data_IF_510294453414
#
_entry.id   IF_510294453414
#
_cell.length_a   1.000
_cell.length_b   1.000
_cell.length_c   1.000
_cell.angle_alpha   90.00
_cell.angle_beta   90.00
_cell.angle_gamma   90.00
#
_symmetry.space_group_name_H-M   'P 1'
#
loop_
_entity.id
_entity.type
_entity.pdbx_description
1 polymer ?
#
# COMPACT_ATOMS: atom_id res chain seq x y z
N UNK A 1 -10.02 -23.47 0.82
CA UNK A 1 -11.22 -23.88 0.08
C UNK A 1 -10.37 -22.84 -1.42
N UNK A 2 -10.46 -21.50 -1.44
CA UNK A 2 -9.93 -20.70 -2.53
C UNK A 2 -8.88 -21.30 -3.39
N UNK A 3 -7.49 -21.50 -2.01
CA UNK A 3 -6.36 -21.97 -3.05
C UNK A 3 -6.76 -23.52 -3.66
N UNK A 4 -7.81 -24.47 -3.08
CA UNK A 4 -7.95 -25.66 -4.33
C UNK A 4 -8.96 -25.52 -5.61
N UNK A 5 -10.21 -24.66 -5.06
CA UNK A 5 -10.43 -24.49 -6.13
C UNK A 5 -10.42 -23.40 -7.42
N UNK A 6 -9.84 -22.67 -7.02
CA UNK A 6 -9.54 -21.38 -8.20
C UNK A 6 -7.97 -21.71 -8.74
N UNK A 7 -6.90 -22.15 -7.62
CA UNK A 7 -5.52 -22.31 -8.30
C UNK A 7 -5.17 -23.90 -8.07
N UNK A 8 -5.89 -24.72 -8.16
CA UNK A 8 -5.69 -26.16 -7.88
C UNK A 8 -4.58 -26.12 -7.36
N UNK A 9 -4.79 -25.70 -5.89
CA UNK A 9 -3.02 -25.61 -5.07
C UNK A 9 -4.03 -26.19 -3.36
N UNK A 10 -2.92 -26.62 -3.26
CA UNK A 10 -3.21 -27.47 -1.89
C UNK A 10 -2.31 -26.41 -0.89
N UNK A 11 -3.49 -25.89 0.05
CA UNK A 11 -2.84 -24.98 1.28
C UNK A 11 -2.77 -25.56 2.83
N UNK A 12 -2.03 -25.51 2.90
CA UNK A 12 -2.40 -25.63 4.63
C UNK A 12 -1.57 -24.74 4.97
N UNK A 13 -2.49 -24.34 6.57
CA UNK A 13 -2.66 -23.42 6.95
C UNK A 13 -2.10 -23.18 8.70
N UNK A 14 -1.59 -22.79 9.19
CA UNK A 14 -0.84 -22.89 10.74
C UNK A 14 -1.64 -21.59 11.37
N UNK A 15 -1.58 -21.22 12.35
CA UNK A 15 -1.72 -20.33 13.21
C UNK A 15 -0.13 -19.76 13.73
N UNK A 16 0.92 -18.81 13.55
CA UNK A 16 2.05 -18.78 14.43
C UNK A 16 1.11 -17.65 15.10
N UNK A 17 0.55 -16.47 15.64
CA UNK A 17 0.03 -15.65 16.51
C UNK A 17 -1.02 -15.21 16.80
N UNK A 18 -1.14 -14.76 18.11
CA UNK A 18 -2.76 -13.97 17.70
C UNK A 18 -2.75 -12.46 18.68
N UNK A 19 -3.07 -11.94 18.04
CA UNK A 19 -2.76 -10.30 18.93
C UNK A 19 -3.71 -9.29 18.92
N UNK A 20 -4.31 -9.01 19.89
CA UNK A 20 -5.71 -8.23 19.77
C UNK A 20 -4.99 -7.08 19.93
N UNK A 21 -5.08 -5.58 18.90
CA UNK A 21 -4.84 -4.39 18.94
C UNK A 21 -5.86 -3.25 18.50
N UNK A 22 -6.22 -2.41 19.37
CA UNK A 22 -7.35 -1.40 19.05
C UNK A 22 -8.88 -2.44 18.90
N UNK A 23 -9.14 -3.29 19.43
CA UNK A 23 -10.05 -3.91 18.89
C UNK A 23 -10.51 -4.95 17.99
N UNK A 24 -9.63 -5.24 17.25
CA UNK A 24 -9.17 -5.88 16.28
C UNK A 24 -8.28 -7.22 16.41
N UNK A 25 -8.47 -7.99 16.27
CA UNK A 25 -8.16 -9.56 16.12
C UNK A 25 -6.90 -9.09 15.06
N UNK A 26 -5.43 -9.41 15.21
CA UNK A 26 -4.72 -9.86 14.42
C UNK A 26 -4.16 -11.22 14.77
N UNK A 27 -4.12 -12.03 13.45
CA UNK A 27 -3.66 -13.64 13.52
C UNK A 27 -2.70 -13.68 12.49
N UNK A 28 -1.63 -14.10 12.80
CA UNK A 28 -0.36 -14.61 11.83
C UNK A 28 -0.72 -15.51 11.41
N UNK A 29 -0.49 -15.46 10.03
CA UNK A 29 -0.85 -17.71 9.48
C UNK A 29 0.68 -17.77 8.47
N UNK A 30 0.94 -18.78 8.57
CA UNK A 30 1.92 -19.36 7.75
C UNK A 30 1.09 -20.08 6.73
N UNK A 31 1.09 -20.09 5.41
CA UNK A 31 0.81 -20.67 4.85
C UNK A 31 2.19 -21.39 3.90
N UNK A 32 1.57 -22.85 3.91
CA UNK A 32 2.50 -24.14 2.92
C UNK A 32 1.50 -24.31 2.33
N UNK A 33 2.84 -24.20 0.49
CA UNK A 33 2.25 -24.68 -0.53
C UNK A 33 2.94 -24.76 -1.28
N UNK A 34 2.42 -25.39 -2.66
CA UNK A 34 3.85 -25.99 -3.65
C UNK A 34 3.49 -24.67 -4.41
N UNK A 35 4.46 -24.01 -4.27
CA UNK A 35 5.11 -22.73 -4.79
C UNK A 35 5.78 -22.86 -6.48
N UNK A 36 5.75 -24.30 -6.78
CA UNK A 36 6.90 -24.03 -8.00
C UNK A 36 6.53 -23.29 -9.30
N UNK A 37 5.48 -23.37 -9.66
CA UNK A 37 4.83 -22.60 -10.82
C UNK A 37 5.33 -20.80 -10.93
N UNK A 38 4.83 -20.51 -9.81
CA UNK A 38 5.92 -19.13 -9.47
C UNK A 38 7.02 -18.86 -9.88
N UNK A 39 8.20 -19.59 -9.29
CA UNK A 39 9.88 -19.83 -9.27
C UNK A 39 9.39 -19.72 -10.86
N UNK A 40 9.11 -20.32 -11.60
CA UNK A 40 9.45 -20.51 -12.92
C UNK A 40 8.95 -19.28 -13.67
N UNK A 41 7.81 -18.64 -13.79
CA UNK A 41 7.52 -17.21 -14.27
C UNK A 41 8.58 -16.01 -13.36
N UNK A 42 9.08 -16.36 -12.28
CA UNK A 42 9.44 -15.00 -11.83
C UNK A 42 11.37 -15.31 -12.19
N UNK A 43 11.91 -16.44 -12.62
CA UNK A 43 13.03 -16.09 -13.20
C UNK A 43 12.49 -16.04 -14.84
N UNK A 44 11.94 -16.73 -15.45
CA UNK A 44 11.06 -15.62 -16.58
C UNK A 44 11.17 -13.72 -16.89
N UNK A 45 10.45 -13.47 -15.79
CA UNK A 45 9.75 -12.14 -15.68
C UNK A 45 11.49 -11.26 -14.85
N UNK A 46 12.25 -11.66 -14.61
CA UNK A 46 13.31 -10.76 -13.90
C UNK A 46 14.10 -10.56 -15.05
N UNK A 47 14.51 -11.26 -16.02
CA UNK A 47 14.72 -10.86 -17.19
C UNK A 47 13.76 -10.40 -17.91
N UNK A 48 12.51 -9.28 -17.63
CA UNK A 48 11.77 -8.96 -18.66
C UNK A 48 11.16 -7.41 -18.10
N UNK A 49 12.12 -7.06 -16.54
CA UNK A 49 12.12 -5.73 -15.83
C UNK A 49 13.14 -4.87 -16.47
N UNK A 50 12.28 -4.52 -18.23
CA UNK A 50 13.17 -3.42 -18.91
C UNK A 50 13.08 -2.59 -17.73
N UNK A 51 14.50 -2.01 -17.97
CA UNK A 51 14.63 -0.96 -17.28
C UNK A 51 14.23 0.96 -17.72
N UNK A 52 12.91 0.40 -18.83
CA UNK A 52 12.69 1.83 -19.68
C UNK A 52 11.09 1.78 -19.21
N UNK A 53 10.48 0.42 -18.28
CA UNK A 53 9.20 0.79 -17.85
C UNK A 53 8.88 1.52 -16.79
N UNK A 54 9.61 2.92 -16.55
CA UNK A 54 9.01 4.20 -16.00
C UNK A 54 10.06 5.41 -16.20
N UNK A 55 9.95 5.65 -16.92
CA UNK A 55 10.72 7.21 -16.94
C UNK A 55 9.71 8.68 -17.06
N UNK A 56 8.26 8.38 -16.06
CA UNK A 56 7.88 9.50 -16.03
C UNK A 56 8.18 10.43 -14.77
N UNK A 57 8.39 11.14 -15.50
CA UNK A 57 8.86 12.53 -14.49
C UNK A 57 8.10 12.73 -13.27
N UNK A 58 8.57 12.56 -11.67
CA UNK A 58 7.52 13.15 -10.90
C UNK A 58 6.21 13.86 -10.94
N UNK A 59 6.91 15.26 -11.41
CA UNK A 59 6.33 16.21 -11.81
C UNK A 59 4.79 16.25 -13.16
N UNK A 60 5.01 15.17 -14.10
CA UNK A 60 3.95 14.73 -14.63
C UNK A 60 2.98 13.73 -13.81
N UNK A 61 3.38 13.19 -13.30
CA UNK A 61 2.73 12.47 -12.28
C UNK A 61 2.11 12.91 -11.72
N UNK A 62 2.13 14.33 -10.62
CA UNK A 62 1.19 15.16 -9.98
C UNK A 62 0.30 15.96 -10.61
N UNK A 63 0.55 15.79 -11.77
CA UNK A 63 -0.33 16.67 -12.49
C UNK A 63 -1.53 15.95 -13.10
N UNK A 64 -1.50 14.55 -13.64
CA UNK A 64 -2.29 13.82 -13.57
C UNK A 64 -2.75 13.19 -12.58
N UNK A 65 -2.94 13.60 -11.45
CA UNK A 65 -3.59 13.27 -9.99
C UNK A 65 -3.89 14.18 -9.68
N UNK A 66 -4.96 15.23 -10.08
CA UNK A 66 -5.53 16.35 -9.69
C UNK A 66 -5.49 16.75 -7.80
N UNK A 67 -5.92 15.69 -6.97
CA UNK A 67 -6.15 15.76 -6.14
C UNK A 67 -5.29 14.69 -4.97
N UNK A 68 -4.29 14.12 -5.64
CA UNK A 68 -3.40 13.36 -4.68
C UNK A 68 -2.43 14.10 -3.64
N UNK A 69 -2.20 13.60 -2.68
CA UNK A 69 -1.36 13.77 -1.39
C UNK A 69 -0.16 13.07 -1.23
N UNK A 70 0.92 13.93 -1.12
CA UNK A 70 2.19 13.35 -1.26
C UNK A 70 2.84 13.59 0.02
N UNK A 71 3.12 12.78 1.36
CA UNK A 71 3.39 13.15 2.49
C UNK A 71 4.54 12.04 3.21
N UNK A 72 5.15 12.36 4.14
CA UNK A 72 6.08 11.77 4.39
C UNK A 72 5.78 11.15 5.82
N UNK A 73 6.84 9.86 6.62
CA UNK A 73 6.57 9.35 7.47
C UNK A 73 6.00 9.75 8.86
N UNK A 74 6.60 11.31 9.06
CA UNK A 74 5.91 12.15 10.20
C UNK A 74 4.77 12.76 9.66
N UNK A 75 4.02 11.99 8.56
CA UNK A 75 2.58 12.34 8.11
C UNK A 75 2.94 14.31 7.69
N UNK A 76 3.78 14.71 7.26
CA UNK A 76 3.87 15.89 6.63
C UNK A 76 3.76 16.11 5.29
N UNK A 77 2.72 17.13 4.82
CA UNK A 77 2.13 17.28 3.17
C UNK A 77 3.69 17.62 2.24
N UNK A 78 4.10 17.14 1.59
CA UNK A 78 5.18 17.41 1.14
C UNK A 78 4.65 17.89 -0.63
N UNK A 79 3.88 17.20 -1.17
CA UNK A 79 3.23 17.72 -2.14
C UNK A 79 1.69 17.28 -2.48
N UNK A 80 1.07 18.68 -3.55
CA UNK A 80 -0.39 17.88 -3.45
C UNK A 80 -0.46 18.38 -5.33
N UNK A 81 -1.34 17.33 -5.80
CA UNK A 81 -2.18 17.59 -7.19
C UNK A 81 -2.84 19.16 -7.16
N UNK A 82 -2.53 19.72 -8.56
CA UNK A 82 -2.96 21.08 -8.63
C UNK A 82 -4.19 21.56 -8.29
N UNK A 83 -5.18 20.75 -8.44
CA UNK A 83 -6.12 20.99 -7.97
C UNK A 83 -7.14 20.98 -6.48
N UNK A 84 -6.19 19.97 -5.62
CA UNK A 84 -6.34 20.05 -4.51
C UNK A 84 -5.10 21.50 -3.82
N UNK A 85 -4.51 21.96 -5.00
CA UNK A 85 -3.69 23.09 -4.55
C UNK A 85 -4.42 24.51 -5.01
N UNK A 86 -5.19 24.48 -5.97
CA UNK A 86 -6.27 25.30 -6.32
C UNK A 86 -7.07 25.73 -5.04
N UNK A 87 -7.80 24.33 -4.38
CA UNK A 87 -9.13 25.08 -3.29
C UNK A 87 -8.30 24.68 -2.22
N UNK A 88 -7.14 24.09 -1.57
CA UNK A 88 -6.23 24.53 -0.31
C UNK A 88 -4.81 24.49 -1.00
N UNK A 89 -4.65 26.14 -1.15
CA UNK A 89 -3.10 26.32 -1.23
C UNK A 89 -1.90 26.32 -0.58
N UNK A 90 -2.46 26.00 0.85
CA UNK A 90 -1.52 26.56 2.09
C UNK A 90 -1.52 25.53 3.08
N UNK A 91 -1.49 23.82 2.61
CA UNK A 91 -1.75 22.87 3.14
C UNK A 91 -0.22 21.76 3.13
N UNK A 92 0.27 22.13 2.31
CA UNK A 92 2.00 22.13 2.18
C UNK A 92 2.66 22.44 3.35
N UNK A 93 3.25 21.58 3.92
CA UNK A 93 4.01 21.44 5.15
C UNK A 93 3.32 21.55 6.75
N UNK A 94 1.81 21.25 6.13
CA UNK A 94 0.88 20.96 7.51
C UNK A 94 1.51 19.20 7.99
N UNK A 95 0.86 19.17 8.74
CA UNK A 95 0.33 17.37 9.19
C UNK A 95 -1.08 17.37 8.19
N UNK A 96 -0.83 15.78 7.99
CA UNK A 96 -1.91 15.15 7.33
C UNK A 96 -3.08 15.44 8.52
N UNK A 97 -3.36 15.02 9.62
CA UNK A 97 -4.10 14.72 10.46
C UNK A 97 -4.80 15.92 11.01
N UNK A 98 -3.88 17.26 10.82
CA UNK A 98 -4.67 18.45 11.00
C UNK A 98 -5.61 19.10 9.95
N UNK A 99 -5.21 18.47 8.87
CA UNK A 99 -6.11 19.27 7.68
C UNK A 99 -7.19 18.16 7.14
N UNK A 100 -6.81 16.60 7.29
CA UNK A 100 -8.14 15.78 7.04
C UNK A 100 -8.12 15.05 8.09
N UNK A 101 -8.97 14.09 7.41
CA UNK A 101 -9.58 12.86 8.41
C UNK A 101 -9.58 12.00 7.96
N UNK A 102 -9.05 10.72 8.06
CA UNK A 102 -8.93 9.05 7.70
C UNK A 102 -10.15 8.37 8.07
N UNK A 103 -11.27 9.01 7.58
CA UNK A 103 -12.99 8.31 8.17
C UNK A 103 -13.15 6.79 7.68
N UNK A 104 -12.15 6.21 6.89
CA UNK A 104 -12.23 4.44 6.80
C UNK A 104 -10.49 4.34 6.42
N UNK A 105 -10.31 3.33 6.74
CA UNK A 105 -10.86 1.85 7.37
C UNK A 105 -10.47 3.02 8.88
N UNK A 106 -11.24 2.26 10.00
CA UNK A 106 -11.41 2.89 11.68
C UNK A 106 -10.42 2.61 12.39
N UNK A 107 -9.34 3.93 11.99
CA UNK A 107 -8.11 3.22 12.67
C UNK A 107 -7.56 4.78 12.98
N UNK A 108 -6.65 4.77 13.75
CA UNK A 108 -6.00 5.49 14.24
C UNK A 108 -4.80 6.09 12.81
N UNK A 109 -4.70 7.23 12.26
CA UNK A 109 -4.16 7.74 11.27
C UNK A 109 -2.94 7.70 11.85
N UNK A 110 -1.61 6.93 11.38
CA UNK A 110 -0.54 6.79 12.34
C UNK A 110 -0.03 6.80 10.32
N UNK A 111 1.40 6.44 10.45
CA UNK A 111 2.34 6.28 9.38
C UNK A 111 2.19 4.20 9.16
N UNK A 112 2.65 4.05 10.11
CA UNK A 112 2.22 2.10 10.69
C UNK A 112 1.15 1.87 10.00
N UNK A 113 0.15 2.45 10.82
CA UNK A 113 -1.27 1.83 10.07
C UNK A 113 -1.97 2.28 9.22
N UNK A 114 -0.96 3.43 8.04
CA UNK A 114 -1.72 3.29 6.80
C UNK A 114 -0.41 2.76 5.95
N UNK A 115 0.95 2.50 6.27
CA UNK A 115 1.74 1.72 5.53
C UNK A 115 1.76 -0.01 5.73
N UNK A 116 1.21 -0.12 6.66
CA UNK A 116 1.41 -1.53 6.94
C UNK A 116 2.58 -2.53 7.38
N UNK A 117 3.69 -1.22 7.62
CA UNK A 117 5.01 -1.89 8.08
C UNK A 117 5.62 -0.80 9.51
#
# INVERSE_FOLDING_TARGET
EVGRHFYQTDVEIEVLKEETIFDTLHVMMQLTFDNRAFQLDRRQNVQRIDKNMMPVKAFLFLEIFPFCIVFDEYLVIRTIGNSLLAVMPNIVGKKLTVVFELTKPLIECTWRAVSGF
#
